data_IF_263229778660
#
_entry.id   IF_263229778660
#
_cell.length_a   1.000
_cell.length_b   1.000
_cell.length_c   1.000
_cell.angle_alpha   90.00
_cell.angle_beta   90.00
_cell.angle_gamma   90.00
#
_symmetry.space_group_name_H-M   'P 1'
#
loop_
_entity.id
_entity.type
_entity.pdbx_description
1 polymer ?
#
# COMPACT_ATOMS: atom_id res chain seq x y z
N UNK A 1 4.83 -17.73 6.35
CA UNK A 1 4.67 -16.93 7.52
C UNK A 1 5.83 -15.75 7.90
N UNK A 2 7.26 -16.14 7.49
CA UNK A 2 8.48 -15.24 7.51
C UNK A 2 8.02 -13.92 6.63
N UNK A 3 7.47 -14.04 5.39
CA UNK A 3 6.73 -12.95 4.79
C UNK A 3 5.97 -12.09 5.11
N UNK A 4 5.28 -12.40 5.35
CA UNK A 4 3.86 -11.51 6.58
C UNK A 4 4.33 -10.63 7.48
N UNK A 5 5.44 -11.27 8.38
CA UNK A 5 5.45 -10.35 9.49
C UNK A 5 6.83 -9.77 9.24
N UNK A 6 7.55 -10.19 8.16
CA UNK A 6 8.94 -9.36 7.88
C UNK A 6 8.18 -7.89 7.38
N UNK A 7 7.18 -7.92 6.09
CA UNK A 7 6.60 -6.73 5.73
C UNK A 7 5.98 -6.14 6.54
N UNK A 8 5.32 -6.92 7.25
CA UNK A 8 4.60 -5.99 8.31
C UNK A 8 5.62 -4.92 9.26
N UNK A 9 6.51 -5.37 9.43
CA UNK A 9 7.45 -4.81 10.39
C UNK A 9 8.23 -3.89 9.77
N UNK A 10 8.50 -4.06 8.16
CA UNK A 10 8.95 -2.87 7.44
C UNK A 10 8.39 -1.75 6.82
N UNK A 11 7.12 -2.00 7.00
CA UNK A 11 5.36 -1.22 6.70
C UNK A 11 5.29 -0.33 8.02
N UNK A 12 5.36 -1.20 9.19
CA UNK A 12 5.26 -0.46 10.55
C UNK A 12 6.65 0.23 11.17
N UNK A 13 7.96 -0.12 10.34
CA UNK A 13 9.09 1.03 10.54
C UNK A 13 8.67 1.95 9.56
N UNK A 14 9.29 1.68 8.47
CA UNK A 14 8.65 2.97 7.46
C UNK A 14 7.64 3.81 8.05
N UNK A 15 6.06 3.74 8.26
CA UNK A 15 5.54 4.26 9.02
C UNK A 15 5.22 5.05 9.49
N UNK A 16 5.92 4.63 10.88
CA UNK A 16 6.56 5.17 12.28
C UNK A 16 7.74 6.13 12.70
N UNK A 17 8.78 5.28 11.80
CA UNK A 17 10.05 5.72 12.03
C UNK A 17 10.61 6.64 10.82
N UNK A 18 10.75 5.84 9.67
CA UNK A 18 11.48 6.52 8.95
C UNK A 18 10.62 8.02 8.01
N UNK A 19 9.07 7.45 7.67
CA UNK A 19 8.38 8.72 7.40
C UNK A 19 7.47 9.40 8.30
N UNK A 20 7.03 9.07 9.10
CA UNK A 20 6.23 9.63 9.98
C UNK A 20 5.17 10.90 9.51
N UNK A 21 4.02 10.08 8.32
CA UNK A 21 3.58 10.97 7.61
C UNK A 21 2.12 11.80 8.80
N UNK A 22 2.87 13.07 8.75
CA UNK A 22 1.78 14.06 9.56
C UNK A 22 0.61 14.60 8.41
N UNK A 23 -0.45 14.27 8.46
CA UNK A 23 -1.28 14.52 7.04
C UNK A 23 -2.70 15.01 7.66
N UNK A 24 -3.13 16.38 7.35
CA UNK A 24 -4.52 16.92 7.02
C UNK A 24 -5.24 16.21 6.09
N UNK A 25 -6.40 14.76 6.56
CA UNK A 25 -7.10 14.11 5.88
C UNK A 25 -8.13 15.20 5.15
N UNK A 26 -8.46 15.80 5.34
CA UNK A 26 -9.69 17.18 4.54
C UNK A 26 -8.65 17.32 3.30
N UNK A 27 -7.94 18.03 3.48
CA UNK A 27 -7.65 18.91 2.49
C UNK A 27 -6.35 17.86 1.37
N UNK A 28 -5.93 16.75 2.08
CA UNK A 28 -5.15 15.96 1.40
C UNK A 28 -3.77 16.48 0.83
N UNK A 29 -3.21 16.80 2.32
CA UNK A 29 -2.30 17.99 2.41
C UNK A 29 -1.38 17.22 3.97
N UNK A 30 -0.07 16.84 3.74
CA UNK A 30 0.73 16.55 4.92
C UNK A 30 2.26 17.21 4.68
N UNK A 31 3.08 16.69 5.53
CA UNK A 31 4.72 16.81 5.67
C UNK A 31 5.04 15.53 6.60
N UNK A 32 6.15 14.91 6.07
CA UNK A 32 6.95 13.72 6.66
C UNK A 32 7.07 14.50 8.14
N UNK A 33 7.62 13.68 8.95
CA UNK A 33 8.37 13.98 10.04
C UNK A 33 9.30 13.44 10.37
N UNK A 34 9.91 11.86 9.91
CA UNK A 34 10.43 11.30 10.21
C UNK A 34 12.07 11.03 9.75
N UNK A 35 12.32 10.05 10.30
CA UNK A 35 13.96 9.94 10.28
C UNK A 35 14.79 10.42 8.68
N UNK A 36 13.67 9.96 7.74
CA UNK A 36 14.21 10.28 6.61
C UNK A 36 14.09 11.96 5.98
N UNK A 37 13.34 13.18 6.55
CA UNK A 37 13.10 13.84 6.80
C UNK A 37 14.75 14.48 7.27
N UNK A 38 15.42 14.25 8.30
CA UNK A 38 16.51 14.55 9.09
C UNK A 38 17.66 14.58 8.19
N UNK A 39 17.52 13.37 7.11
CA UNK A 39 18.76 13.30 6.19
C UNK A 39 18.47 13.83 4.81
N UNK A 40 16.95 14.63 5.53
CA UNK A 40 16.88 15.48 3.94
C UNK A 40 16.68 14.88 2.38
N UNK A 41 15.95 13.83 2.51
CA UNK A 41 15.18 13.15 1.78
C UNK A 41 14.47 13.50 1.12
N UNK A 42 14.00 13.95 -0.30
CA UNK A 42 12.95 14.18 -0.95
C UNK A 42 11.43 14.16 -0.45
N UNK A 43 10.50 14.85 -0.17
CA UNK A 43 9.37 14.34 0.71
C UNK A 43 8.34 13.51 -0.53
N UNK A 44 8.82 13.61 -1.65
CA UNK A 44 8.27 12.75 -2.75
C UNK A 44 8.48 11.33 -2.41
N UNK A 45 9.54 10.80 -1.81
CA UNK A 45 10.37 9.59 -1.85
C UNK A 45 9.74 8.99 -0.32
N UNK A 46 9.89 10.21 0.09
CA UNK A 46 8.97 9.22 1.48
C UNK A 46 7.77 9.09 1.56
N UNK A 47 7.42 10.41 0.84
CA UNK A 47 5.48 9.92 0.77
C UNK A 47 5.13 8.16 -0.29
N UNK A 48 5.98 8.08 -1.04
CA UNK A 48 5.82 7.25 -2.11
C UNK A 48 5.78 5.75 -1.67
N UNK A 49 7.73 5.82 -0.74
CA UNK A 49 7.60 4.10 0.23
C UNK A 49 6.86 3.94 1.18
N UNK A 50 6.50 5.46 1.69
CA UNK A 50 5.14 5.12 3.10
C UNK A 50 4.00 4.23 2.52
N UNK A 51 3.51 4.80 1.11
CA UNK A 51 2.09 4.17 0.64
C UNK A 51 2.38 2.97 -0.15
N UNK A 52 3.35 3.01 -0.80
CA UNK A 52 4.34 1.38 -0.73
C UNK A 52 4.23 0.47 -0.20
N UNK A 53 4.80 0.69 1.04
CA UNK A 53 5.23 -0.19 2.33
C UNK A 53 3.73 -0.64 2.85
N UNK A 54 2.64 -0.10 3.10
CA UNK A 54 1.65 -0.44 3.35
C UNK A 54 0.94 -1.28 2.02
N UNK A 55 0.17 -1.06 0.87
CA UNK A 55 0.51 -1.95 -0.18
C UNK A 55 1.02 -3.13 -0.26
N UNK A 56 2.37 -3.29 -0.14
CA UNK A 56 3.00 -4.42 -0.38
C UNK A 56 2.50 -5.88 0.91
N UNK A 57 1.78 -4.89 1.87
CA UNK A 57 0.96 -5.95 2.82
C UNK A 57 -0.05 -6.95 1.95
N UNK A 58 -0.73 -6.58 1.09
CA UNK A 58 -1.74 -6.59 0.17
C UNK A 58 -1.19 -8.47 -0.24
N UNK A 59 0.13 -8.42 -0.95
CA UNK A 59 0.02 -9.78 -2.08
C UNK A 59 0.66 -10.41 -0.62
N UNK A 60 1.49 -10.04 0.43
CA UNK A 60 1.98 -11.04 1.77
C UNK A 60 0.80 -11.41 2.24
N UNK A 61 -0.31 -10.53 2.00
CA UNK A 61 -1.53 -11.72 3.11
C UNK A 61 -1.90 -12.82 2.15
N UNK A 62 -2.58 -12.55 0.93
CA UNK A 62 -2.51 -13.25 -0.28
C UNK A 62 -1.81 -14.43 -0.17
N UNK A 63 -0.43 -14.04 -0.14
CA UNK A 63 0.85 -15.49 -0.52
C UNK A 63 0.80 -16.36 0.63
N UNK A 64 0.42 -15.62 1.89
CA UNK A 64 -0.11 -16.33 3.45
C UNK A 64 -1.11 -17.30 2.89
N UNK A 65 -2.13 -16.68 2.48
CA UNK A 65 -3.47 -17.83 3.08
C UNK A 65 -3.26 -18.63 1.48
N UNK A 66 -2.84 -18.71 0.46
CA UNK A 66 -2.52 -19.49 -0.37
C UNK A 66 -1.26 -20.45 0.31
N UNK A 67 -0.45 -20.43 0.47
CA UNK A 67 0.87 -21.34 1.72
C UNK A 67 -0.03 -21.76 2.13
N UNK A 68 -1.14 -21.42 3.02
CA UNK A 68 -1.55 -22.17 4.10
C UNK A 68 -3.03 -22.54 3.72
N UNK A 69 -2.86 -22.94 2.49
CA UNK A 69 -4.43 -23.54 1.52
C UNK A 69 -3.31 -24.75 0.88
N UNK A 70 -2.18 -24.86 0.12
CA UNK A 70 -1.37 -25.68 0.02
C UNK A 70 -0.81 -26.35 0.90
N UNK A 71 -0.56 -25.96 1.94
CA UNK A 71 0.17 -27.10 3.06
C UNK A 71 -0.69 -27.99 3.52
N UNK A 72 -2.44 -27.48 3.39
CA UNK A 72 -2.89 -27.98 4.12
C UNK A 72 -4.21 -29.35 3.37
N UNK A 73 -4.41 -28.76 2.08
CA UNK A 73 -4.89 -28.81 1.44
C UNK A 73 -4.43 -29.97 0.14
N UNK A 74 -3.72 -29.54 -0.47
CA UNK A 74 -2.95 -30.08 -1.34
C UNK A 74 -1.45 -31.07 -1.10
N UNK A 75 -1.17 -32.42 -1.36
CA UNK A 75 -0.13 -33.07 -1.04
C UNK A 75 0.74 -32.99 -2.47
N UNK A 76 0.01 -32.61 -3.53
CA UNK A 76 1.02 -32.37 -4.84
C UNK A 76 1.44 -30.74 -5.18
N UNK A 77 1.70 -30.22 -3.76
CA UNK A 77 2.15 -28.79 -3.80
C UNK A 77 3.57 -28.38 -4.56
N UNK A 78 4.12 -29.86 -4.73
CA UNK A 78 5.99 -29.43 -5.05
C UNK A 78 6.15 -29.65 -6.59
N UNK A 79 4.82 -30.05 -7.73
CA UNK A 79 5.34 -29.82 -9.50
C UNK A 79 6.11 -28.11 -9.29
N UNK A 80 7.23 -28.60 -10.08
CA UNK A 80 8.01 -27.22 -10.77
C UNK A 80 7.57 -26.29 -11.46
N UNK A 81 6.69 -26.84 -12.32
CA UNK A 81 5.33 -26.07 -13.50
C UNK A 81 4.76 -24.92 -12.28
N UNK A 82 3.83 -25.58 -11.28
CA UNK A 82 3.09 -24.66 -10.45
C UNK A 82 3.78 -23.92 -9.33
N UNK A 83 5.60 -24.31 -8.93
CA UNK A 83 6.25 -23.09 -8.26
C UNK A 83 6.43 -22.04 -8.98
N UNK A 84 7.01 -22.19 -10.86
CA UNK A 84 7.05 -20.97 -11.67
C UNK A 84 5.12 -20.06 -12.08
N UNK A 85 4.34 -21.06 -11.57
CA UNK A 85 3.44 -20.04 -11.79
C UNK A 85 3.24 -19.20 -10.87
N UNK A 86 3.42 -19.60 -9.33
CA UNK A 86 3.27 -19.12 -8.63
C UNK A 86 3.80 -18.02 -8.35
N UNK A 87 5.72 -18.02 -8.73
CA UNK A 87 6.74 -17.15 -8.42
C UNK A 87 6.25 -15.95 -9.62
N UNK A 88 5.55 -15.81 -10.32
CA UNK A 88 5.14 -15.51 -11.69
C UNK A 88 3.59 -14.24 -11.28
N UNK A 89 3.15 -14.81 -11.17
CA UNK A 89 1.62 -14.50 -10.15
C UNK A 89 2.42 -13.51 -9.14
N UNK A 90 3.04 -13.71 -8.13
CA UNK A 90 3.06 -13.04 -7.09
C UNK A 90 4.59 -12.09 -7.74
N UNK A 91 5.67 -12.57 -8.27
CA UNK A 91 6.29 -11.45 -8.74
C UNK A 91 5.36 -10.17 -9.89
N UNK A 92 4.41 -10.61 -10.50
CA UNK A 92 3.82 -9.58 -10.87
C UNK A 92 2.65 -8.70 -10.17
N UNK A 93 2.35 -9.19 -9.09
CA UNK A 93 1.71 -8.41 -8.74
C UNK A 93 2.39 -8.04 -7.19
N UNK A 94 3.86 -7.82 -7.09
CA UNK A 94 4.52 -7.35 -5.90
C UNK A 94 4.93 -6.33 -6.97
N UNK A 95 4.88 -6.42 -8.51
CA UNK A 95 5.95 -5.37 -9.53
C UNK A 95 4.59 -4.64 -9.27
N UNK A 96 3.16 -5.03 -9.77
CA UNK A 96 1.67 -3.92 -10.16
C UNK A 96 1.64 -2.94 -8.71
N UNK A 97 2.45 -3.30 -7.89
CA UNK A 97 2.16 -2.37 -6.33
C UNK A 97 2.96 -1.55 -6.23
N UNK A 98 4.25 -2.14 -6.77
CA UNK A 98 5.08 -0.65 -7.09
C UNK A 98 4.52 0.48 -8.18
N UNK A 99 4.42 0.04 -9.05
CA UNK A 99 3.88 0.36 -10.61
C UNK A 99 2.33 1.79 -10.30
N UNK A 100 1.33 0.80 -9.52
CA UNK A 100 -0.27 1.48 -9.53
C UNK A 100 0.34 2.99 -8.65
N UNK A 101 1.03 3.00 -7.68
CA UNK A 101 1.23 4.32 -7.26
C UNK A 101 1.79 5.35 -8.49
N UNK A 102 2.61 5.03 -9.40
CA UNK A 102 3.66 5.87 -9.61
C UNK A 102 2.44 7.36 -10.41
N UNK A 103 1.32 7.29 -11.33
CA UNK A 103 0.35 7.67 -11.81
C UNK A 103 0.27 8.75 -10.65
N UNK A 104 -0.14 8.82 -9.73
CA UNK A 104 -0.22 9.96 -8.54
C UNK A 104 0.50 10.43 -8.62
N UNK A 105 2.07 10.56 -8.72
CA UNK A 105 3.37 11.49 -8.21
C UNK A 105 3.51 12.18 -9.62
N UNK A 106 2.86 12.01 -10.57
CA UNK A 106 2.34 12.91 -12.31
C UNK A 106 1.69 14.15 -11.85
N UNK A 107 0.98 13.43 -10.95
CA UNK A 107 -0.68 14.78 -11.43
C UNK A 107 0.20 15.46 -9.85
N UNK A 108 0.90 15.71 -8.93
CA UNK A 108 1.05 16.57 -8.15
C UNK A 108 1.58 17.97 -8.43
N UNK A 109 0.17 18.53 -8.20
CA UNK A 109 0.52 20.31 -8.18
C UNK A 109 2.04 20.82 -7.33
N UNK A 110 2.69 21.68 -8.39
CA UNK A 110 3.24 22.61 -7.62
C UNK A 110 3.03 23.12 -5.94
N UNK A 111 4.21 23.78 -5.35
CA UNK A 111 3.56 23.91 -4.03
C UNK A 111 3.01 25.75 -3.98
N UNK A 112 3.20 25.86 -5.00
CA UNK A 112 2.32 27.55 -4.79
C UNK A 112 0.90 26.77 -5.68
N UNK A 113 0.18 26.27 -6.77
CA UNK A 113 -1.02 26.01 -6.72
C UNK A 113 -1.06 24.72 -5.43
N UNK A 114 -0.92 24.01 -5.25
CA UNK A 114 -1.49 23.68 -3.82
C UNK A 114 -1.84 24.55 -2.71
N UNK A 115 -1.27 25.56 -2.60
CA UNK A 115 -1.70 26.51 -1.61
C UNK A 115 -2.35 27.27 -1.63
N UNK A 116 -2.82 27.67 -3.46
CA UNK A 116 -4.11 28.18 -3.65
C UNK A 116 -5.00 27.31 -3.63
N UNK A 117 -5.21 26.09 -3.94
CA UNK A 117 -6.11 25.32 -4.18
C UNK A 117 -6.77 25.04 -2.67
N UNK A 118 -5.85 24.52 -1.42
CA UNK A 118 -6.16 24.14 -0.21
C UNK A 118 -7.00 25.32 0.34
N UNK A 119 -6.20 26.34 0.04
CA UNK A 119 -6.58 27.58 1.16
C UNK A 119 -8.16 28.36 0.48
N UNK A 120 -8.56 28.06 -1.28
CA UNK A 120 -9.59 28.25 -1.46
C UNK A 120 -10.84 27.30 -1.01
N UNK A 121 -10.70 25.88 -0.82
CA UNK A 121 -11.43 24.70 -0.41
C UNK A 121 -11.58 24.79 1.18
N UNK A 122 -10.59 25.37 1.89
CA UNK A 122 -10.71 25.35 2.88
C UNK A 122 -9.82 26.42 3.35
N UNK A 123 -10.42 27.64 3.85
CA UNK A 123 -10.14 29.32 4.23
C UNK A 123 -9.48 29.19 5.72
N UNK A 124 -10.25 28.17 6.24
CA UNK A 124 -10.10 28.25 7.74
C UNK A 124 -8.57 27.21 8.61
N UNK A 125 -8.06 26.84 7.46
CA UNK A 125 -6.50 26.19 7.90
C UNK A 125 -5.20 27.50 8.02
N UNK A 126 -4.47 27.49 8.93
CA UNK A 126 -3.60 28.26 9.02
C UNK A 126 -2.59 28.58 8.08
N UNK A 127 -2.13 29.64 7.97
CA UNK A 127 -1.11 29.86 6.74
C UNK A 127 0.19 29.47 7.03
N UNK A 128 0.25 29.32 8.25
CA UNK A 128 1.75 28.64 9.20
C UNK A 128 1.64 27.37 8.48
N UNK A 129 0.69 26.23 8.54
CA UNK A 129 1.09 25.09 8.13
C UNK A 129 2.16 25.24 6.98
N UNK A 130 1.81 25.86 5.96
CA UNK A 130 1.98 26.07 4.17
C UNK A 130 3.14 26.44 4.39
N UNK A 131 4.63 26.96 5.26
CA UNK A 131 5.19 27.49 5.16
C UNK A 131 6.30 26.98 5.89
N UNK A 132 5.75 25.72 6.43
CA UNK A 132 7.05 24.68 7.03
C UNK A 132 7.28 24.08 5.63
N UNK A 133 8.82 23.47 5.66
CA UNK A 133 9.63 23.17 4.74
C UNK A 133 8.84 21.55 4.95
N UNK A 134 8.72 21.02 3.29
CA UNK A 134 8.33 19.56 3.58
C UNK A 134 6.96 18.79 3.09
N UNK A 135 5.96 20.14 3.39
CA UNK A 135 4.65 20.66 3.03
C UNK A 135 4.68 19.82 1.48
N UNK A 136 3.59 19.04 1.52
CA UNK A 136 3.34 18.28 0.13
C UNK A 136 1.89 18.38 0.13
N UNK A 137 1.27 18.47 -0.89
CA UNK A 137 -0.50 17.92 -1.38
C UNK A 137 -0.51 16.68 -2.53
N UNK A 138 -1.00 15.49 -1.76
CA UNK A 138 -0.85 14.31 -2.31
C UNK A 138 -1.33 14.59 -3.58
N UNK A 139 -2.91 14.84 -4.09
CA UNK A 139 -3.68 14.98 -5.52
C UNK A 139 -4.36 16.68 -4.92
N UNK A 140 -4.42 17.25 -5.97
CA UNK A 140 -5.57 17.79 -6.18
C UNK A 140 -6.97 17.30 -6.52
N UNK A 141 -7.05 15.87 -7.03
CA UNK A 141 -8.35 15.48 -7.29
C UNK A 141 -7.99 14.29 -6.22
N UNK A 142 -8.52 14.02 -5.15
CA UNK A 142 -8.42 12.49 -4.56
C UNK A 142 -9.32 11.21 -4.32
N UNK A 143 -10.14 11.72 -5.48
CA UNK A 143 -11.27 10.37 -6.00
C UNK A 143 -10.06 9.13 -6.61
N UNK A 144 -9.75 9.51 -7.58
CA UNK A 144 -8.90 8.29 -8.30
C UNK A 144 -7.76 7.49 -7.29
N UNK A 145 -7.35 8.22 -6.50
CA UNK A 145 -6.13 7.66 -5.80
C UNK A 145 -7.06 6.99 -4.50
N UNK A 146 -7.85 7.59 -4.05
CA UNK A 146 -8.65 6.82 -3.39
C UNK A 146 -9.22 5.52 -3.71
N UNK A 147 -10.16 5.59 -5.29
CA UNK A 147 -10.40 4.55 -5.42
C UNK A 147 -9.19 3.64 -6.09
N UNK A 148 -8.08 3.78 -6.52
CA UNK A 148 -7.27 3.09 -6.32
C UNK A 148 -6.34 1.83 -5.30
N UNK A 149 -6.50 2.46 -4.08
CA UNK A 149 -6.63 2.52 -3.16
C UNK A 149 -7.60 1.11 -2.45
N UNK A 150 -8.72 2.03 -2.72
CA UNK A 150 -9.65 0.94 -2.34
C UNK A 150 -9.91 -0.14 -2.98
N UNK A 151 -10.01 -0.38 -4.30
CA UNK A 151 -9.78 -1.32 -5.04
C UNK A 151 -8.91 -2.31 -5.09
N UNK A 152 -7.42 -1.76 -5.13
CA UNK A 152 -5.83 -3.03 -4.71
C UNK A 152 -6.94 -3.48 -2.69
N UNK A 153 -7.14 -3.20 -2.28
CA UNK A 153 -7.20 -3.88 -0.57
C UNK A 153 -8.23 -4.19 -1.14
N UNK A 154 -9.70 -4.06 -1.72
CA UNK A 154 -10.97 -4.95 -2.40
C UNK A 154 -10.61 -6.28 -2.70
N UNK A 155 -9.50 -5.80 -3.80
CA UNK A 155 -9.33 -7.26 -4.91
C UNK A 155 -8.35 -8.29 -4.00
N UNK A 156 -7.56 -7.60 -2.95
CA UNK A 156 -6.26 -8.42 -1.63
C UNK A 156 -7.37 -9.34 -1.07
N UNK A 157 -8.11 -8.40 -0.30
CA UNK A 157 -9.37 -9.31 -0.12
C UNK A 157 -10.21 -10.64 -0.47
N UNK A 158 -10.73 -10.06 -1.70
CA UNK A 158 -11.33 -10.89 -1.99
C UNK A 158 -10.42 -12.43 -2.70
N UNK A 159 -9.21 -11.77 -2.96
CA UNK A 159 -8.16 -13.43 -3.02
C UNK A 159 -8.13 -13.82 -1.66
N UNK A 160 -8.00 -13.45 -0.86
CA UNK A 160 -8.00 -13.95 0.63
C UNK A 160 -8.72 -15.17 1.21
N UNK A 161 -10.27 -14.22 1.16
CA UNK A 161 -11.31 -14.60 1.30
C UNK A 161 -11.05 -16.35 0.06
N UNK A 162 -11.09 -16.24 -0.94
CA UNK A 162 -11.30 -17.19 -1.71
C UNK A 162 -10.67 -17.83 -1.45
N UNK A 163 -9.31 -18.27 -1.33
CA UNK A 163 -8.67 -19.12 -0.62
C UNK A 163 -9.02 -19.59 0.83
N UNK A 164 -9.44 -18.70 1.58
CA UNK A 164 -10.26 -19.43 2.89
C UNK A 164 -11.68 -20.16 2.59
N UNK A 165 -12.44 -19.91 1.82
CA UNK A 165 -13.55 -20.62 1.63
C UNK A 165 -12.98 -21.84 0.67
N UNK A 166 -12.26 -22.43 -0.45
CA UNK A 166 -11.96 -22.90 -0.75
C UNK A 166 -11.28 -24.31 0.14
N UNK A 167 -10.66 -23.76 1.39
CA UNK A 167 -10.03 -24.31 2.49
C UNK A 167 -11.56 -25.21 3.00
N UNK A 168 -12.09 -24.27 3.57
CA UNK A 168 -13.74 -24.78 4.16
C UNK A 168 -14.14 -26.01 3.66
N UNK A 169 -14.04 -25.51 1.82
CA UNK A 169 -15.04 -26.66 0.67
C UNK A 169 -14.25 -28.10 0.68
N UNK A 170 -12.67 -27.96 0.94
CA UNK A 170 -11.88 -29.47 0.78
C UNK A 170 -11.88 -29.84 2.22
N UNK A 171 -12.59 -29.47 3.25
CA UNK A 171 -12.65 -29.98 4.55
C UNK A 171 -14.19 -30.52 5.01
N UNK A 172 -14.91 -29.98 3.72
CA UNK A 172 -16.58 -30.47 4.26
C UNK A 172 -16.87 -31.34 3.19
N UNK A 173 -15.59 -31.85 1.68
CA UNK A 173 -15.72 -33.23 1.14
C UNK A 173 -16.05 -34.04 1.83
N UNK A 174 -16.54 -35.02 1.21
CA UNK A 174 -16.64 -36.40 2.28
C UNK A 174 -15.09 -37.30 2.53
N UNK A 175 -15.18 -37.68 3.52
CA UNK A 175 -14.56 -38.60 4.36
C UNK A 175 -14.25 -40.35 3.39
N UNK A 176 -14.58 -40.46 2.16
CA UNK A 176 -14.80 -42.16 1.86
C UNK A 176 -14.14 -41.70 0.61
#
# INVERSE_FOLDING_TARGET
MLVVHLTCFLSDVTMNVLVVPYTFFSAAVGYPMGVLTWFGVLTMFQVYSGFTSVMLLGPALVLFFEDRYNHLVRLDSDTRSRFIKRCIHFGSYYFLTFICMIPLFFEIPSLQNAKKLTYNEFPCLPQNIFEKPGVFMLTSNTGPAMACLFSFFFISACQAFYFTFRRIESKSGPSL
#
